data_IF_564350566817
#
_entry.id   IF_564350566817
#
_cell.length_a   1.000
_cell.length_b   1.000
_cell.length_c   1.000
_cell.angle_alpha   90.00
_cell.angle_beta   90.00
_cell.angle_gamma   90.00
#
_symmetry.space_group_name_H-M   'P 1'
#
loop_
_entity.id
_entity.type
_entity.pdbx_description
1 polymer ?
#
# COMPACT_ATOMS: atom_id res chain seq x y z
N UNK A 1 4.30 -0.48 10.49
CA UNK A 1 3.78 -1.54 9.04
C UNK A 1 5.54 -2.54 9.46
N UNK A 2 5.21 -3.77 9.08
CA UNK A 2 6.49 -4.46 9.39
C UNK A 2 7.06 -4.94 8.23
N UNK A 3 6.74 -4.54 7.31
CA UNK A 3 7.22 -5.14 5.80
C UNK A 3 6.62 -4.55 4.61
N UNK A 4 7.30 -3.76 3.66
CA UNK A 4 6.35 -3.70 2.22
C UNK A 4 7.50 -4.24 1.58
N UNK A 5 6.44 -5.36 0.48
CA UNK A 5 6.98 -6.22 -0.75
C UNK A 5 6.07 -6.09 -2.18
N UNK A 6 6.68 -5.44 -3.21
CA UNK A 6 6.46 -5.89 -4.05
C UNK A 6 6.06 -6.82 -5.33
N UNK A 7 5.42 -6.94 -6.19
CA UNK A 7 4.94 -8.17 -7.13
C UNK A 7 4.31 -8.04 -8.48
N UNK A 8 4.91 -7.59 -9.13
CA UNK A 8 4.34 -7.26 -10.46
C UNK A 8 3.36 -6.16 -10.45
N UNK A 9 2.59 -6.31 -10.23
CA UNK A 9 1.18 -4.90 -10.10
C UNK A 9 0.99 -5.15 -8.29
N UNK A 10 1.30 -5.52 -7.61
CA UNK A 10 0.73 -5.50 -6.21
C UNK A 10 1.91 -5.28 -5.15
N UNK A 11 1.07 -4.67 -3.90
CA UNK A 11 2.05 -4.44 -3.06
C UNK A 11 1.48 -4.85 -1.92
N UNK A 12 2.02 -5.76 -1.04
CA UNK A 12 2.17 -6.81 -0.12
C UNK A 12 2.55 -6.39 1.37
N UNK A 13 1.66 -5.46 2.22
CA UNK A 13 2.33 -4.71 3.23
C UNK A 13 1.47 -5.90 4.54
N UNK A 14 2.45 -5.81 5.62
CA UNK A 14 2.41 -6.60 6.90
C UNK A 14 2.43 -5.56 7.96
N UNK A 15 1.13 -6.09 8.64
CA UNK A 15 1.30 -5.07 9.99
C UNK A 15 1.22 -5.88 11.11
N UNK A 16 1.61 -4.88 12.05
CA UNK A 16 0.99 -6.44 13.45
C UNK A 16 -0.71 -6.41 13.31
N UNK A 17 -1.17 -7.77 14.09
CA UNK A 17 -2.26 -8.36 13.89
C UNK A 17 -3.28 -7.00 14.58
N UNK A 18 -4.57 -7.25 13.73
CA UNK A 18 -5.54 -6.26 13.93
C UNK A 18 -5.07 -4.58 13.32
N UNK A 19 -4.26 -4.14 12.82
CA UNK A 19 -3.52 -2.81 12.15
C UNK A 19 -3.76 -2.89 10.64
N UNK A 20 -4.45 -3.73 10.27
CA UNK A 20 -4.31 -3.90 8.89
C UNK A 20 -5.34 -2.96 8.42
N UNK A 21 -6.84 -2.49 9.09
CA UNK A 21 -7.97 -1.92 8.36
C UNK A 21 -7.67 -0.23 8.56
N UNK A 22 -6.57 -0.27 9.82
CA UNK A 22 -6.15 1.08 9.81
C UNK A 22 -5.16 1.48 8.60
N UNK A 23 -4.15 1.04 8.47
CA UNK A 23 -3.35 1.26 7.28
C UNK A 23 -4.15 1.48 5.74
N UNK A 24 -4.87 0.25 5.52
CA UNK A 24 -6.11 0.48 4.61
C UNK A 24 -6.66 1.47 4.21
N UNK A 25 -7.35 1.92 5.19
CA UNK A 25 -7.91 3.21 5.22
C UNK A 25 -7.19 4.11 5.11
N UNK A 26 -6.08 4.24 5.27
CA UNK A 26 -5.22 5.83 5.34
C UNK A 26 -4.70 5.64 3.98
N UNK A 27 -4.71 4.26 3.29
CA UNK A 27 -4.25 4.74 1.60
C UNK A 27 -5.18 4.75 1.01
N UNK A 28 -6.75 4.42 0.89
CA UNK A 28 -7.49 4.38 0.57
C UNK A 28 -8.14 5.83 0.69
N UNK A 29 -7.89 6.56 1.69
CA UNK A 29 -8.14 8.32 1.80
C UNK A 29 -6.90 8.85 0.37
N UNK A 30 -6.03 8.20 0.85
CA UNK A 30 -4.78 8.71 -0.08
C UNK A 30 -5.33 8.48 -1.84
N UNK A 31 -5.48 7.27 -1.92
CA UNK A 31 -6.09 7.19 -3.37
C UNK A 31 -7.25 7.88 -3.85
N UNK A 32 -7.89 8.15 -2.79
CA UNK A 32 -9.45 8.89 -2.94
C UNK A 32 -8.76 10.73 -2.81
N UNK A 33 -8.00 11.15 -2.49
CA UNK A 33 -7.66 12.52 -2.35
C UNK A 33 -6.23 12.57 -3.34
N UNK A 34 -5.78 11.75 -4.64
CA UNK A 34 -5.53 11.27 -5.60
C UNK A 34 -3.60 11.89 -5.30
N UNK A 35 -3.53 11.47 -4.20
CA UNK A 35 -2.06 11.60 -3.84
C UNK A 35 -1.33 10.05 -4.13
N UNK A 36 -2.32 8.94 -4.26
CA UNK A 36 -1.27 7.77 -4.91
C UNK A 36 -2.09 7.49 -6.65
N UNK A 37 -1.92 8.18 -7.47
CA UNK A 37 -2.44 7.99 -8.64
C UNK A 37 -2.41 6.92 -9.43
N UNK A 38 -1.61 5.99 -9.31
CA UNK A 38 -1.01 4.99 -10.01
C UNK A 38 -1.47 3.55 -8.69
N UNK A 39 -2.53 3.62 -7.77
CA UNK A 39 -2.85 3.00 -7.24
C UNK A 39 -4.65 2.84 -7.32
N UNK A 40 -5.29 1.28 -7.77
CA UNK A 40 -6.99 1.32 -7.97
C UNK A 40 -7.32 1.25 -6.55
N UNK A 41 -6.92 0.26 -5.33
CA UNK A 41 -7.47 0.29 -4.67
C UNK A 41 -6.72 -0.59 -3.61
N UNK A 42 -7.45 -1.03 -2.15
CA UNK A 42 -6.65 -1.75 -1.11
C UNK A 42 -8.11 -2.88 -0.91
N UNK A 43 -7.04 -4.12 -0.06
CA UNK A 43 -8.21 -5.25 0.17
C UNK A 43 -7.45 -5.50 1.59
N UNK A 44 -7.62 -5.70 2.69
CA UNK A 44 -7.10 -5.76 3.98
C UNK A 44 -7.72 -6.91 4.57
N UNK A 45 -6.65 -7.91 5.33
CA UNK A 45 -6.94 -8.80 6.45
C UNK A 45 -6.52 -8.23 7.51
N UNK A 46 -6.26 -9.55 8.44
CA UNK A 46 -5.79 -8.68 9.57
C UNK A 46 -5.18 -8.40 9.90
N UNK A 47 -3.59 -8.42 9.46
CA UNK A 47 -2.51 -8.52 9.36
C UNK A 47 -1.54 -8.14 8.29
N UNK A 48 -2.29 -7.99 6.94
CA UNK A 48 -1.92 -7.77 5.69
C UNK A 48 -2.70 -6.88 4.83
N UNK A 49 -2.44 -5.84 4.44
CA UNK A 49 -2.89 -5.07 3.43
C UNK A 49 -2.07 -5.08 1.97
N UNK A 50 -3.35 -5.91 0.94
CA UNK A 50 -3.36 -5.92 -0.56
C UNK A 50 -3.07 -4.29 -1.23
N UNK A 51 -2.23 -3.54 -1.94
CA UNK A 51 -2.49 -2.68 -2.64
C UNK A 51 -2.30 -3.27 -4.18
N UNK A 52 -2.82 -3.04 -5.14
CA UNK A 52 -3.24 -3.08 -6.09
C UNK A 52 -2.39 -2.11 -7.60
N UNK A 53 -2.04 -1.73 -7.95
CA UNK A 53 -1.29 -0.58 -8.97
C UNK A 53 -2.50 -0.65 -10.76
N UNK A 54 -2.00 0.23 -11.20
CA UNK A 54 -2.64 0.46 -12.66
C UNK A 54 -2.50 -0.02 -13.66
N UNK A 55 -0.44 -0.52 -13.91
CA UNK A 55 0.14 -1.03 -14.08
C UNK A 55 0.85 -2.31 -13.70
N UNK A 56 0.72 -3.22 -15.09
CA UNK A 56 1.38 -4.39 -15.00
C UNK A 56 2.71 -4.63 -13.97
N UNK A 57 3.22 -3.38 -14.05
CA UNK A 57 4.59 -3.38 -13.58
C UNK A 57 4.73 -2.17 -12.40
N UNK A 58 3.79 -1.89 -11.89
CA UNK A 58 3.68 -0.60 -11.22
C UNK A 58 3.89 -1.09 -9.34
N UNK A 59 4.47 -2.18 -9.03
CA UNK A 59 3.96 -2.14 -7.94
C UNK A 59 5.18 -1.73 -7.36
N UNK A 60 6.41 -1.63 -8.29
CA UNK A 60 7.19 -1.29 -7.35
C UNK A 60 7.86 -0.10 -7.37
N UNK A 61 7.33 0.57 -7.82
CA UNK A 61 7.27 2.56 -7.76
C UNK A 61 5.98 2.53 -6.41
N UNK A 62 5.09 1.82 -6.78
CA UNK A 62 4.09 2.13 -5.75
C UNK A 62 4.71 2.04 -4.14
N UNK A 63 4.65 0.88 -4.14
CA UNK A 63 5.85 0.73 -2.75
C UNK A 63 6.09 1.71 -2.55
N UNK A 64 7.38 2.19 -3.11
CA UNK A 64 8.31 3.49 -2.30
C UNK A 64 7.55 4.67 -2.12
N UNK A 65 6.38 4.98 -3.02
CA UNK A 65 5.49 5.85 -2.40
C UNK A 65 4.53 5.87 -1.35
N UNK A 66 4.40 4.58 -1.15
CA UNK A 66 4.04 4.30 0.31
C UNK A 66 4.84 3.74 1.60
N UNK A 67 6.18 3.91 1.21
CA UNK A 67 7.12 3.88 2.41
C UNK A 67 7.32 5.18 2.55
N UNK A 68 7.71 6.06 1.55
CA UNK A 68 7.68 7.56 1.96
C UNK A 68 6.61 7.76 2.63
N UNK A 69 5.36 7.63 2.43
CA UNK A 69 3.93 8.44 2.78
C UNK A 69 4.06 7.94 4.41
N UNK A 70 4.87 6.51 4.70
CA UNK A 70 4.62 5.90 6.40
C UNK A 70 6.05 6.94 6.77
N UNK A 71 6.83 7.32 6.20
CA UNK A 71 8.17 8.16 6.89
C UNK A 71 9.28 7.10 6.55
N UNK A 72 9.12 5.77 6.17
CA UNK A 72 9.84 4.46 5.85
C UNK A 72 11.10 4.54 5.15
N UNK A 73 10.81 6.02 3.79
CA UNK A 73 11.81 6.18 2.66
C UNK A 73 12.83 7.16 2.98
N UNK A 74 13.16 7.49 4.47
CA UNK A 74 14.64 7.95 4.30
C UNK A 74 15.25 7.30 4.58
#
# INVERSE_FOLDING_TARGET
MLSVVSSANTVVIRTPPAAAQFIASTLDAAISAQQLPTAIGTIAGDDTVLVIAKTSNGGAALAKKILIMFGKGK
#
